data_IF_176296295338
#
_entry.id   IF_176296295338
#
_cell.length_a   1.000
_cell.length_b   1.000
_cell.length_c   1.000
_cell.angle_alpha   90.00
_cell.angle_beta   90.00
_cell.angle_gamma   90.00
#
_symmetry.space_group_name_H-M   'P 1'
#
loop_
_entity.id
_entity.type
_entity.pdbx_description
1 polymer ?
#
# COMPACT_ATOMS: atom_id res chain seq x y z
N UNK A 1 -3.87 16.82 -22.87
CA UNK A 1 -4.88 15.23 -23.27
C UNK A 1 -3.66 14.67 -23.04
N UNK A 2 -3.59 14.79 -21.75
CA UNK A 2 -2.48 13.75 -20.85
C UNK A 2 -2.74 13.57 -19.64
N UNK A 3 -3.77 14.06 -18.93
CA UNK A 3 -4.06 14.24 -17.50
C UNK A 3 -4.46 12.48 -17.18
N UNK A 4 -5.06 11.79 -17.95
CA UNK A 4 -6.25 10.40 -17.74
C UNK A 4 -4.86 9.40 -17.66
N UNK A 5 -3.75 9.74 -17.83
CA UNK A 5 -2.20 8.25 -17.68
C UNK A 5 -2.18 8.53 -16.25
N UNK A 6 -1.68 9.65 -15.88
CA UNK A 6 -0.75 9.61 -14.67
C UNK A 6 -1.38 9.58 -13.64
N UNK A 7 -2.42 10.06 -13.39
CA UNK A 7 -3.62 9.17 -12.29
C UNK A 7 -3.58 7.98 -11.82
N UNK A 8 -3.69 6.70 -13.21
CA UNK A 8 -4.02 5.64 -13.40
C UNK A 8 -2.44 4.89 -12.63
N UNK A 9 -1.69 5.66 -13.00
CA UNK A 9 0.09 5.40 -12.76
C UNK A 9 0.58 5.69 -11.02
N UNK A 10 -0.05 6.47 -10.60
CA UNK A 10 0.08 6.67 -9.06
C UNK A 10 -0.72 6.02 -8.54
N UNK A 11 -2.16 4.91 -8.96
CA UNK A 11 -2.61 4.06 -8.73
C UNK A 11 -2.01 3.13 -8.78
N UNK A 12 -0.94 2.66 -9.61
CA UNK A 12 -0.32 1.45 -9.89
C UNK A 12 0.93 1.18 -8.93
N UNK A 13 1.38 2.71 -8.73
CA UNK A 13 2.46 2.24 -7.19
C UNK A 13 1.52 1.98 -6.04
N UNK A 14 0.50 2.18 -5.75
CA UNK A 14 -0.58 1.83 -5.12
C UNK A 14 -0.72 0.19 -4.82
N UNK A 15 -0.97 0.06 -6.64
CA UNK A 15 -0.96 -1.59 -7.13
C UNK A 15 0.83 -2.23 -6.27
N UNK A 16 1.39 -2.13 -6.31
CA UNK A 16 3.23 -2.09 -6.23
C UNK A 16 3.02 -2.93 -4.80
N UNK A 17 1.88 -2.10 -3.83
CA UNK A 17 1.83 -2.57 -2.84
C UNK A 17 1.04 -3.55 -2.23
N UNK A 18 0.54 -3.88 -3.16
CA UNK A 18 -0.49 -4.75 -3.48
C UNK A 18 -0.04 -5.84 -4.43
N UNK A 19 1.59 -6.58 -3.75
CA UNK A 19 2.29 -7.03 -4.91
C UNK A 19 1.70 -7.92 -5.23
N UNK A 20 1.59 -8.97 -6.69
CA UNK A 20 1.60 -9.11 -7.87
C UNK A 20 -0.03 -10.06 -7.78
N UNK A 21 -1.25 -9.66 -7.50
CA UNK A 21 -2.86 -10.10 -7.95
C UNK A 21 -2.55 -10.13 -9.27
N UNK A 22 -2.45 -9.72 -9.95
CA UNK A 22 -2.51 -10.16 -11.82
C UNK A 22 -1.58 -11.21 -12.54
N UNK A 23 -1.57 -12.58 -12.36
CA UNK A 23 -1.35 -13.51 -12.76
C UNK A 23 -2.02 -14.65 -12.88
N UNK A 24 -2.99 -15.06 -13.02
CA UNK A 24 -3.66 -16.62 -13.43
C UNK A 24 -5.02 -16.09 -13.94
N UNK A 25 -5.34 -15.93 -14.93
CA UNK A 25 -6.62 -16.27 -15.86
C UNK A 25 -5.97 -17.16 -17.25
N UNK A 26 -6.15 -18.40 -16.32
CA UNK A 26 -5.45 -19.58 -17.32
C UNK A 26 -6.57 -19.67 -18.46
N UNK A 27 -6.06 -19.81 -19.85
CA UNK A 27 -6.38 -20.91 -21.31
C UNK A 27 -7.43 -21.73 -20.94
N UNK A 28 -8.93 -21.28 -21.19
CA UNK A 28 -9.64 -21.71 -21.99
C UNK A 28 -9.80 -21.82 -23.63
N UNK A 29 -8.99 -22.60 -24.17
CA UNK A 29 -9.45 -22.96 -25.77
C UNK A 29 -10.13 -23.49 -26.13
N UNK A 30 -11.22 -22.81 -26.31
CA UNK A 30 -12.12 -23.11 -27.55
C UNK A 30 -12.01 -22.46 -28.70
N UNK A 31 -11.75 -23.65 -29.57
CA UNK A 31 -11.50 -23.22 -31.32
C UNK A 31 -13.33 -23.01 -31.76
N UNK A 32 -12.85 -21.80 -32.09
CA UNK A 32 -14.54 -21.65 -32.93
C UNK A 32 -13.91 -20.97 -34.52
N UNK A 33 -14.44 -21.32 -35.39
CA UNK A 33 -14.02 -21.24 -37.20
C UNK A 33 -13.87 -20.21 -37.31
N UNK A 34 -12.32 -19.35 -37.94
CA UNK A 34 -12.65 -18.34 -39.04
C UNK A 34 -14.03 -17.92 -39.42
N UNK A 35 -14.32 -16.76 -39.36
CA UNK A 35 -15.14 -15.70 -40.37
C UNK A 35 -14.28 -14.25 -40.52
N UNK A 36 -13.05 -14.25 -41.31
CA UNK A 36 -13.07 -12.93 -41.56
C UNK A 36 -14.15 -12.22 -41.79
N UNK A 37 -13.98 -11.18 -40.52
CA UNK A 37 -14.86 -9.88 -40.26
C UNK A 37 -13.47 -8.88 -39.59
N UNK A 38 -13.16 -8.07 -40.24
CA UNK A 38 -12.22 -6.51 -40.51
C UNK A 38 -12.80 -5.78 -38.88
N UNK A 39 -12.70 -6.07 -37.83
CA UNK A 39 -13.10 -4.93 -36.21
C UNK A 39 -13.19 -3.53 -37.28
N UNK A 40 -13.94 -3.02 -37.02
CA UNK A 40 -14.17 -1.74 -37.72
C UNK A 40 -13.64 -0.97 -36.42
N UNK A 41 -12.23 -0.25 -35.96
CA UNK A 41 -11.85 0.87 -35.22
C UNK A 41 -12.72 1.66 -35.13
N UNK A 42 -13.50 1.35 -33.94
CA UNK A 42 -15.25 2.71 -33.59
C UNK A 42 -13.56 4.14 -33.06
N UNK A 43 -13.58 4.89 -33.86
CA UNK A 43 -12.74 6.13 -32.92
C UNK A 43 -14.13 6.90 -32.38
N UNK A 44 -13.89 7.00 -31.35
CA UNK A 44 -14.59 8.19 -30.29
C UNK A 44 -14.66 8.93 -30.86
N UNK A 45 -14.96 10.19 -31.07
CA UNK A 45 -15.49 11.41 -30.90
C UNK A 45 -14.00 12.07 -29.83
N UNK A 46 -13.38 12.89 -30.03
CA UNK A 46 -12.84 13.85 -28.62
C UNK A 46 -13.77 14.00 -27.72
N UNK A 47 -14.97 14.13 -28.68
CA UNK A 47 -16.80 15.20 -26.71
C UNK A 47 -16.93 13.70 -25.87
N UNK A 48 -17.00 12.12 -26.86
CA UNK A 48 -17.42 10.99 -26.34
C UNK A 48 -16.12 10.87 -25.60
N UNK A 49 -15.05 11.03 -26.06
CA UNK A 49 -13.78 10.46 -24.60
C UNK A 49 -14.05 11.36 -23.48
N UNK A 50 -14.36 12.73 -23.40
CA UNK A 50 -14.15 13.87 -22.53
C UNK A 50 -15.13 12.90 -21.66
N UNK A 51 -16.76 12.60 -22.30
CA UNK A 51 -17.70 12.52 -21.43
C UNK A 51 -17.65 11.11 -20.84
N UNK A 52 -16.59 10.00 -21.23
CA UNK A 52 -16.26 9.24 -20.90
C UNK A 52 -15.54 8.82 -19.67
N UNK A 53 -14.53 9.40 -19.69
CA UNK A 53 -13.53 9.93 -18.87
C UNK A 53 -14.18 10.95 -17.58
N UNK A 54 -15.01 11.46 -17.66
CA UNK A 54 -16.23 12.52 -17.03
C UNK A 54 -17.11 11.13 -16.51
N UNK A 55 -17.66 10.88 -16.72
CA UNK A 55 -18.24 9.63 -16.46
C UNK A 55 -17.39 8.61 -15.54
N UNK A 56 -16.83 8.04 -16.16
CA UNK A 56 -15.38 7.37 -15.55
C UNK A 56 -14.96 8.14 -13.87
N UNK A 57 -14.68 9.46 -14.26
CA UNK A 57 -14.54 10.25 -12.48
C UNK A 57 -15.51 10.38 -11.78
N UNK A 58 -16.67 10.47 -12.64
CA UNK A 58 -18.11 10.40 -11.37
C UNK A 58 -18.33 9.11 -10.81
N UNK A 59 -18.29 8.27 -11.65
CA UNK A 59 -18.28 6.74 -11.15
C UNK A 59 -17.12 6.38 -9.88
N UNK A 60 -16.18 7.17 -10.15
CA UNK A 60 -15.08 6.56 -9.23
C UNK A 60 -15.01 7.48 -7.69
N UNK A 61 -15.92 8.63 -7.62
CA UNK A 61 -16.09 9.70 -7.12
C UNK A 61 -17.57 8.89 -6.11
N UNK A 62 -17.82 7.64 -6.39
CA UNK A 62 -19.18 7.63 -5.78
C UNK A 62 -19.10 6.96 -4.52
N UNK A 63 -19.69 7.10 -3.23
CA UNK A 63 -19.24 6.97 -2.24
C UNK A 63 -19.89 5.44 -1.87
N UNK A 64 -19.00 4.28 -1.26
CA UNK A 64 -19.06 3.42 -0.94
C UNK A 64 -20.68 3.34 0.28
N UNK A 65 -20.89 1.90 0.44
CA UNK A 65 -22.12 1.61 1.42
C UNK A 65 -21.36 1.99 2.59
N UNK A 66 -21.72 2.76 3.89
CA UNK A 66 -21.59 2.96 5.01
C UNK A 66 -21.33 1.26 5.97
N UNK A 67 -20.31 0.89 6.36
CA UNK A 67 -20.05 -0.29 6.84
C UNK A 67 -20.94 -0.56 8.00
N UNK A 68 -20.76 -1.39 8.53
CA UNK A 68 -21.61 -1.90 10.21
C UNK A 68 -21.30 -1.07 11.26
N UNK A 69 -21.41 -0.62 11.85
CA UNK A 69 -21.18 0.69 13.14
C UNK A 69 -21.25 1.89 13.49
N UNK A 70 -21.62 2.03 11.64
CA UNK A 70 -21.30 3.29 11.46
C UNK A 70 -22.83 3.72 11.38
N UNK A 71 -23.22 4.95 11.79
CA UNK A 71 -22.42 6.41 12.44
C UNK A 71 -22.00 5.85 13.75
N UNK A 72 -20.81 6.45 14.22
CA UNK A 72 -20.26 6.44 15.72
C UNK A 72 -21.34 7.29 16.48
N UNK A 73 -21.42 6.74 17.70
CA UNK A 73 -22.15 8.15 18.97
C UNK A 73 -21.27 9.25 19.06
N UNK A 74 -21.64 10.06 19.71
CA UNK A 74 -20.95 11.43 19.74
C UNK A 74 -19.81 11.06 20.64
N UNK A 75 -19.36 10.48 21.64
CA UNK A 75 -18.77 10.04 22.74
C UNK A 75 -17.15 9.25 21.34
N UNK A 76 -17.71 8.27 21.25
CA UNK A 76 -16.63 7.60 20.32
C UNK A 76 -16.44 8.52 19.05
N UNK A 77 -17.08 9.20 18.42
CA UNK A 77 -16.63 10.03 17.58
C UNK A 77 -15.46 10.75 17.91
N UNK A 78 -15.92 11.59 19.37
CA UNK A 78 -15.47 12.70 19.66
C UNK A 78 -13.94 11.82 20.04
N UNK A 79 -13.74 10.83 20.73
CA UNK A 79 -12.15 9.95 20.54
C UNK A 79 -11.83 9.46 19.35
N UNK A 80 -12.15 9.24 18.54
CA UNK A 80 -11.25 8.99 17.20
C UNK A 80 -11.28 10.58 16.67
N UNK A 81 -12.06 11.72 17.01
CA UNK A 81 -11.46 12.94 16.12
C UNK A 81 -10.14 13.74 17.21
N UNK A 82 -9.91 13.35 17.99
CA UNK A 82 -9.22 13.29 19.02
C UNK A 82 -8.01 12.74 18.78
N UNK A 83 -7.82 11.70 18.66
CA UNK A 83 -6.94 10.40 17.69
C UNK A 83 -6.08 11.12 16.70
N UNK A 84 -7.02 11.02 16.00
CA UNK A 84 -6.97 11.91 14.58
C UNK A 84 -5.79 13.07 14.75
N UNK A 85 -6.38 14.03 15.14
CA UNK A 85 -5.58 15.39 15.87
C UNK A 85 -4.39 15.08 16.22
N UNK A 86 -4.06 14.65 17.57
CA UNK A 86 -2.71 14.35 17.71
C UNK A 86 -1.99 13.54 16.76
N UNK A 87 -2.26 12.49 16.28
CA UNK A 87 -1.84 11.77 14.96
C UNK A 87 -1.30 13.06 14.02
N UNK A 88 -1.91 13.96 13.30
CA UNK A 88 -1.67 14.78 12.79
C UNK A 88 -0.49 15.94 12.90
N UNK A 89 -0.76 16.23 14.32
CA UNK A 89 -0.11 17.47 15.01
C UNK A 89 1.52 16.59 15.06
N UNK A 90 1.88 15.16 15.34
CA UNK A 90 3.28 14.52 15.79
C UNK A 90 3.62 14.28 13.90
N UNK A 91 3.05 14.05 13.22
CA UNK A 91 3.23 13.99 11.42
C UNK A 91 4.03 15.18 11.23
N UNK A 92 3.30 16.18 11.69
CA UNK A 92 4.08 17.40 10.84
C UNK A 92 5.28 17.86 11.39
N UNK A 93 5.76 17.05 12.64
CA UNK A 93 6.55 17.25 13.41
C UNK A 93 7.89 16.38 12.93
N UNK A 94 7.37 15.46 12.33
CA UNK A 94 8.44 14.32 11.58
C UNK A 94 9.40 15.38 10.09
N UNK A 95 10.58 15.41 10.41
CA UNK A 95 10.74 16.11 9.69
C UNK A 95 12.01 15.45 8.55
N UNK A 96 12.56 14.21 9.46
CA UNK A 96 13.20 13.28 8.91
C UNK A 96 12.97 11.52 9.47
N UNK A 97 12.74 10.62 8.80
CA UNK A 97 12.31 9.47 9.12
C UNK A 97 13.33 8.21 8.83
N UNK A 98 13.45 6.89 9.31
CA UNK A 98 13.84 5.67 8.86
C UNK A 98 13.33 5.09 9.66
N UNK A 99 13.00 3.50 9.58
CA UNK A 99 12.46 2.72 9.87
C UNK A 99 12.96 1.08 9.02
N UNK A 100 13.21 0.10 9.53
CA UNK A 100 12.93 -0.96 9.07
C UNK A 100 11.55 -1.63 8.90
N UNK A 101 10.91 -2.77 7.67
CA UNK A 101 9.74 -2.95 8.31
C UNK A 101 10.30 -4.59 7.79
N UNK A 102 8.81 -4.98 8.44
CA UNK A 102 8.27 -6.76 7.61
C UNK A 102 7.38 -6.69 7.16
N UNK A 103 7.25 -7.04 6.21
CA UNK A 103 5.79 -7.51 5.58
C UNK A 103 5.61 -8.51 5.67
N UNK A 104 4.22 -9.48 6.32
CA UNK A 104 3.36 -10.19 5.62
C UNK A 104 2.81 -10.41 4.56
N UNK A 105 2.62 -11.48 3.63
CA UNK A 105 1.60 -11.55 2.36
C UNK A 105 1.29 -12.69 2.66
N UNK A 106 -0.40 -12.55 2.83
CA UNK A 106 -0.85 -13.47 2.77
C UNK A 106 -1.69 -13.80 1.57
N UNK A 107 -2.29 -14.71 1.02
CA UNK A 107 -2.82 -15.24 -0.19
C UNK A 107 -3.45 -16.96 0.16
N UNK A 108 -4.95 -17.11 0.65
CA UNK A 108 -5.16 -18.21 0.68
C UNK A 108 -5.16 -19.08 -0.81
N UNK A 109 -4.87 -18.65 -1.77
CA UNK A 109 -4.46 -19.33 -3.25
C UNK A 109 -3.47 -19.88 -3.01
N UNK A 110 -2.38 -19.10 -2.82
CA UNK A 110 -1.71 -19.56 -3.01
C UNK A 110 -0.64 -20.40 -1.60
N UNK A 111 -1.20 -20.35 -0.72
CA UNK A 111 -1.11 -21.08 0.40
C UNK A 111 -2.18 -21.69 1.17
N UNK A 112 -2.53 -22.56 1.26
CA UNK A 112 -3.61 -22.85 2.59
C UNK A 112 -3.03 -23.18 3.86
N UNK A 113 -2.50 -23.47 4.29
CA UNK A 113 -1.80 -24.18 5.24
C UNK A 113 -1.76 -23.21 6.43
N UNK A 114 -2.28 -23.47 7.98
CA UNK A 114 -2.78 -22.89 8.78
C UNK A 114 -1.85 -23.56 9.78
N UNK A 115 -1.89 -22.65 10.65
CA UNK A 115 -0.79 -22.70 12.23
C UNK A 115 -1.74 -23.35 13.08
N UNK A 116 -1.49 -24.76 13.47
CA UNK A 116 -2.49 -25.44 14.02
C UNK A 116 -2.41 -24.25 15.69
N UNK A 117 -1.36 -23.81 16.18
CA UNK A 117 -1.38 -23.22 17.47
C UNK A 117 -2.53 -22.04 17.79
N UNK A 118 -2.54 -21.17 16.79
CA UNK A 118 -3.52 -20.23 16.92
C UNK A 118 -4.47 -20.02 15.23
N UNK A 119 -4.86 -20.95 14.43
CA UNK A 119 -5.18 -20.96 13.24
C UNK A 119 -5.31 -19.94 12.30
N UNK A 120 -3.97 -19.66 11.97
CA UNK A 120 -3.40 -18.31 11.30
C UNK A 120 -3.10 -18.84 9.66
N UNK A 121 -3.20 -18.29 9.26
CA UNK A 121 -2.85 -18.32 7.71
C UNK A 121 -1.50 -18.27 7.55
N UNK A 122 -0.47 -19.03 6.73
CA UNK A 122 0.71 -19.10 6.64
C UNK A 122 0.98 -17.53 5.43
N UNK A 123 1.88 -16.58 5.71
CA UNK A 123 2.21 -16.05 4.82
C UNK A 123 2.90 -16.57 3.50
N UNK A 124 2.40 -16.28 2.19
CA UNK A 124 2.84 -17.08 0.86
C UNK A 124 4.38 -16.02 1.04
N UNK A 125 4.52 -15.20 1.52
CA UNK A 125 5.75 -14.33 1.57
C UNK A 125 5.82 -13.96 2.28
N UNK A 126 7.35 -13.35 3.23
CA UNK A 126 7.51 -12.42 3.89
C UNK A 126 8.73 -11.36 3.21
N UNK A 127 8.67 -10.47 3.31
CA UNK A 127 9.24 -9.38 2.63
C UNK A 127 9.75 -8.54 3.72
N UNK A 128 11.21 -7.99 3.94
CA UNK A 128 11.82 -7.07 4.67
C UNK A 128 13.07 -6.30 3.81
N UNK A 129 12.30 -5.10 4.30
CA UNK A 129 13.09 -3.72 3.31
C UNK A 129 13.20 -2.42 4.98
N UNK A 130 13.80 -1.64 4.12
CA UNK A 130 13.63 -0.23 4.76
C UNK A 130 12.91 0.93 3.90
N UNK A 131 12.44 1.67 4.96
CA UNK A 131 11.40 3.03 4.70
C UNK A 131 12.52 4.11 5.03
N UNK A 132 12.67 5.39 4.63
CA UNK A 132 13.54 6.55 4.41
C UNK A 132 11.86 7.68 3.80
N UNK A 133 12.01 8.78 5.06
CA UNK A 133 11.29 9.80 4.94
C UNK A 133 12.09 11.32 4.88
N UNK A 134 12.28 12.30 4.20
CA UNK A 134 12.50 13.42 4.53
C UNK A 134 11.48 14.76 4.01
N UNK A 135 11.21 15.18 4.88
CA UNK A 135 10.05 16.48 4.83
C UNK A 135 10.34 17.47 3.75
N UNK A 136 9.54 17.81 2.55
CA UNK A 136 8.46 17.80 3.19
C UNK A 136 7.57 16.53 1.80
N UNK A 137 8.37 15.67 0.95
CA UNK A 137 7.60 14.80 -0.19
C UNK A 137 8.72 13.99 -0.88
N UNK A 138 10.37 14.14 0.20
CA UNK A 138 10.99 12.93 -0.30
C UNK A 138 10.94 11.39 0.27
N UNK A 139 11.47 10.10 -0.40
CA UNK A 139 10.41 9.39 0.46
C UNK A 139 11.72 7.93 -0.54
N UNK A 140 11.91 7.32 0.44
CA UNK A 140 12.75 5.77 -0.41
C UNK A 140 12.18 4.45 0.09
N UNK A 141 11.79 3.81 -0.80
CA UNK A 141 11.80 2.36 -0.31
C UNK A 141 12.26 1.75 -0.73
N UNK A 142 12.77 0.56 0.07
CA UNK A 142 13.88 -0.80 -0.40
C UNK A 142 13.32 -1.58 0.20
N UNK A 143 13.47 -3.17 -0.87
CA UNK A 143 13.50 -4.37 -0.26
C UNK A 143 14.43 -4.68 0.08
N UNK A 144 15.33 -5.02 1.14
CA UNK A 144 16.63 -6.35 1.75
C UNK A 144 16.23 -7.59 1.49
N UNK A 145 15.71 -8.06 1.88
CA UNK A 145 15.28 -9.54 1.86
C UNK A 145 14.05 -10.41 1.77
N UNK A 146 14.14 -11.59 1.01
CA UNK A 146 12.22 -12.04 0.46
C UNK A 146 12.49 -13.14 0.59
N UNK A 147 11.77 -14.26 1.52
CA UNK A 147 11.46 -15.00 2.15
C UNK A 147 9.77 -15.88 1.23
N UNK A 148 9.51 -16.76 0.36
CA UNK A 148 9.16 -17.69 -0.33
C UNK A 148 8.12 -18.63 0.81
N UNK A 149 6.93 -18.93 0.96
CA UNK A 149 6.75 -19.87 1.96
C UNK A 149 7.10 -21.72 0.52
N UNK A 150 8.42 -22.26 1.34
CA UNK A 150 8.47 -23.27 1.39
C UNK A 150 7.47 -24.89 1.25
N UNK A 151 6.95 -24.86 2.40
CA UNK A 151 6.53 -26.32 3.34
C UNK A 151 5.99 -25.75 4.56
N UNK A 152 5.29 -26.21 5.27
CA UNK A 152 4.56 -27.16 6.49
C UNK A 152 5.58 -27.47 6.92
N UNK A 153 5.61 -27.16 8.76
CA UNK A 153 6.76 -27.70 9.56
C UNK A 153 6.56 -29.22 9.49
N UNK A 154 7.85 -29.72 9.49
CA UNK A 154 8.35 -31.05 9.96
C UNK A 154 7.54 -32.03 11.11
N UNK A 155 7.53 -31.00 12.01
CA UNK A 155 6.94 -31.47 13.84
C UNK A 155 5.95 -30.72 13.50
N UNK A 156 4.62 -31.27 14.59
CA UNK A 156 3.67 -31.23 15.02
C UNK A 156 3.00 -29.35 15.12
N UNK A 157 4.50 -29.16 16.21
CA UNK A 157 4.72 -27.67 16.80
C UNK A 157 5.72 -26.56 16.65
N UNK A 158 6.13 -26.60 15.22
CA UNK A 158 7.28 -26.47 14.46
C UNK A 158 6.61 -24.87 13.82
N UNK A 159 7.84 -24.46 13.36
CA UNK A 159 7.02 -22.69 12.44
C UNK A 159 7.24 -23.25 11.00
N UNK A 160 6.14 -22.60 10.23
CA UNK A 160 6.61 -23.10 8.62
C UNK A 160 7.71 -22.42 8.07
N UNK A 161 8.32 -23.33 7.04
CA UNK A 161 9.65 -23.19 6.38
C UNK A 161 9.46 -22.41 5.53
N UNK A 162 10.20 -21.02 5.18
CA UNK A 162 10.77 -20.06 4.15
C UNK A 162 12.04 -20.41 3.60
N UNK A 163 12.00 -19.89 2.30
CA UNK A 163 13.44 -20.44 1.47
C UNK A 163 13.32 -18.47 0.72
N UNK A 164 14.84 -17.92 0.62
CA UNK A 164 14.87 -17.36 0.44
C UNK A 164 14.76 -16.96 -1.30
N UNK A 165 13.82 -15.96 -1.87
CA UNK A 165 13.42 -15.69 -2.67
C UNK A 165 14.38 -14.90 -3.46
N UNK A 166 15.60 -15.37 -4.89
CA UNK A 166 16.33 -14.63 -5.44
C UNK A 166 15.67 -14.40 -6.50
N UNK A 167 15.00 -14.25 -7.27
CA UNK A 167 14.31 -13.74 -8.40
C UNK A 167 13.97 -12.24 -8.23
N UNK A 168 14.26 -11.71 -9.36
CA UNK A 168 14.01 -10.60 -9.88
C UNK A 168 13.04 -9.52 -9.83
N UNK A 169 11.78 -10.60 -9.71
CA UNK A 169 10.38 -10.16 -9.58
C UNK A 169 10.55 -9.97 -7.94
N UNK A 170 10.40 -10.34 -7.00
CA UNK A 170 10.60 -10.67 -5.73
C UNK A 170 11.54 -8.89 -4.99
N UNK A 171 12.30 -8.33 -5.66
CA UNK A 171 12.74 -7.29 -5.22
C UNK A 171 11.86 -5.77 -5.78
N UNK A 172 11.15 -4.71 -4.92
CA UNK A 172 11.09 -4.03 -5.09
C UNK A 172 11.91 -2.43 -4.47
N UNK A 173 12.16 -1.41 -5.53
CA UNK A 173 12.88 -0.48 -4.62
C UNK A 173 11.96 0.64 -5.52
N UNK A 174 11.61 1.81 -4.64
CA UNK A 174 11.22 3.30 -5.24
C UNK A 174 12.17 4.98 -4.72
N UNK A 175 12.48 5.52 -5.37
CA UNK A 175 12.51 6.70 -4.76
C UNK A 175 11.71 8.04 -4.72
N UNK A 176 11.25 8.87 -4.20
CA UNK A 176 10.99 10.25 -4.60
C UNK A 176 11.86 10.79 -3.99
N UNK A 177 12.10 12.09 -4.82
CA UNK A 177 13.27 12.96 -4.95
C UNK A 177 12.40 14.50 -4.31
N UNK A 178 10.89 14.68 -4.31
CA UNK A 178 10.07 15.42 -4.28
C UNK A 178 9.45 16.05 -5.29
N UNK A 179 10.36 15.78 -6.54
CA UNK A 179 9.63 16.10 -8.08
C UNK A 179 9.72 14.89 -9.09
N UNK A 180 10.00 14.05 -8.84
CA UNK A 180 9.65 12.56 -9.25
C UNK A 180 9.73 11.84 -8.74
N UNK A 181 9.25 10.87 -8.65
CA UNK A 181 9.29 9.25 -8.43
C UNK A 181 10.18 8.17 -9.54
N UNK A 182 10.81 7.41 -8.78
CA UNK A 182 12.05 7.00 -9.65
C UNK A 182 11.70 5.33 -9.33
N UNK A 183 10.78 4.23 -9.96
CA UNK A 183 10.51 2.96 -10.01
C UNK A 183 11.41 1.73 -10.58
N UNK A 184 12.53 1.19 -9.49
CA UNK A 184 13.33 -0.12 -10.19
C UNK A 184 12.29 -1.19 -10.35
N UNK A 185 12.11 -1.67 -12.17
CA UNK A 185 11.38 -2.81 -12.39
C UNK A 185 12.65 -3.62 -12.35
N UNK A 186 13.29 -4.53 -11.33
CA UNK A 186 14.26 -5.49 -11.54
C UNK A 186 14.08 -6.72 -12.23
N UNK A 187 12.74 -7.21 -12.76
CA UNK A 187 12.33 -8.08 -13.57
C UNK A 187 12.88 -8.06 -15.34
N UNK A 188 12.10 -6.47 -15.56
CA UNK A 188 12.57 -5.74 -17.09
C UNK A 188 13.80 -5.25 -16.99
N UNK A 189 14.16 -4.89 -15.95
CA UNK A 189 15.70 -3.90 -15.56
C UNK A 189 15.68 -2.45 -16.14
N UNK A 190 14.48 -2.07 -15.95
CA UNK A 190 14.22 -0.92 -16.02
C UNK A 190 13.78 0.16 -14.68
N UNK A 191 14.00 1.66 -15.17
CA UNK A 191 14.51 2.38 -14.32
C UNK A 191 12.86 3.48 -15.08
N UNK A 192 11.84 3.89 -14.00
CA UNK A 192 10.86 4.23 -14.76
C UNK A 192 10.93 5.44 -13.66
N UNK A 193 10.76 6.58 -14.49
CA UNK A 193 10.77 8.20 -14.14
C UNK A 193 9.48 8.57 -14.62
N UNK A 194 8.56 9.02 -13.24
CA UNK A 194 7.53 9.42 -13.12
C UNK A 194 7.21 11.00 -12.71
N UNK A 195 7.25 11.93 -13.55
CA UNK A 195 7.65 13.11 -13.02
C UNK A 195 6.01 13.54 -11.84
N UNK A 196 6.43 14.12 -10.97
CA UNK A 196 4.79 14.92 -9.97
C UNK A 196 4.58 16.10 -10.17
N UNK A 197 3.42 15.96 -10.71
CA UNK A 197 2.91 17.53 -11.02
C UNK A 197 2.97 18.60 -10.02
N UNK A 198 3.16 19.86 -10.55
CA UNK A 198 3.53 20.87 -9.37
C UNK A 198 3.06 20.87 -8.12
N UNK A 199 1.32 20.90 -8.84
CA UNK A 199 0.58 20.80 -7.82
C UNK A 199 0.12 19.77 -6.80
N UNK A 200 0.97 18.94 -6.88
CA UNK A 200 0.96 17.76 -6.34
C UNK A 200 2.25 17.49 -5.40
N UNK A 201 3.36 18.15 -5.56
CA UNK A 201 4.74 18.35 -4.93
C UNK A 201 4.30 18.82 -3.25
N UNK A 202 5.07 18.31 -2.70
CA UNK A 202 4.79 18.71 -1.30
C UNK A 202 3.67 17.53 -0.65
N UNK A 203 2.65 17.27 -1.50
CA UNK A 203 1.46 16.54 -0.34
C UNK A 203 1.66 15.43 -0.80
N UNK A 204 1.99 14.54 0.40
CA UNK A 204 2.36 12.85 0.34
C UNK A 204 0.58 12.45 0.44
N UNK A 205 -0.42 12.99 0.74
CA UNK A 205 -1.58 12.98 0.95
C UNK A 205 -2.17 11.65 0.11
N UNK A 206 -1.74 11.97 -1.56
CA UNK A 206 -2.53 11.21 -2.39
C UNK A 206 -1.16 10.10 -2.46
N UNK A 207 -0.72 9.80 -1.63
CA UNK A 207 0.25 8.58 -2.02
C UNK A 207 0.43 7.10 -0.64
N UNK A 208 0.58 6.25 -0.89
CA UNK A 208 0.40 5.08 -0.15
C UNK A 208 0.80 5.40 1.83
N UNK A 209 1.56 6.42 1.61
CA UNK A 209 2.71 6.81 2.70
C UNK A 209 1.61 7.59 3.81
N UNK A 210 0.79 8.38 3.59
CA UNK A 210 0.02 9.58 4.76
C UNK A 210 -0.42 8.69 5.53
N UNK A 211 0.06 7.47 5.49
CA UNK A 211 -0.74 6.15 6.93
C UNK A 211 0.82 6.40 7.88
N UNK A 212 1.70 6.63 6.89
CA UNK A 212 3.23 6.52 7.74
C UNK A 212 3.72 7.98 8.38
N UNK A 213 3.24 9.23 7.09
CA UNK A 213 3.66 10.35 7.39
C UNK A 213 2.56 11.53 6.61
N UNK A 214 2.90 12.74 7.33
CA UNK A 214 2.00 13.29 6.86
C UNK A 214 0.68 13.28 6.84
N UNK A 215 -0.34 12.28 7.87
CA UNK A 215 -2.03 12.30 8.22
C UNK A 215 -2.65 13.25 8.70
N UNK A 216 -3.16 13.83 7.39
CA UNK A 216 -4.09 14.95 7.71
C UNK A 216 -5.12 14.15 7.76
N UNK A 217 -5.69 14.67 9.17
CA UNK A 217 -7.28 14.40 9.65
C UNK A 217 -8.33 14.79 8.47
N UNK A 218 -8.21 15.82 7.83
CA UNK A 218 -9.57 15.55 6.64
C UNK A 218 -9.29 14.96 5.61
N UNK A 219 -8.39 14.73 5.31
CA UNK A 219 -7.95 13.86 4.00
C UNK A 219 -8.16 12.24 4.56
N UNK A 220 -8.26 12.04 5.71
CA UNK A 220 -8.32 10.48 6.33
C UNK A 220 -9.64 10.49 6.00
N UNK A 221 -10.78 11.54 7.02
CA UNK A 221 -11.56 11.45 6.89
C UNK A 221 -12.71 11.84 5.91
N UNK A 222 -12.55 12.64 4.63
CA UNK A 222 -12.89 12.62 3.51
C UNK A 222 -12.94 11.23 2.54
N UNK A 223 -11.65 10.06 2.96
CA UNK A 223 -11.23 8.67 2.47
C UNK A 223 -12.19 7.23 3.28
N UNK A 224 -12.18 7.95 4.49
CA UNK A 224 -12.32 6.86 5.45
C UNK A 224 -13.58 6.98 6.02
N UNK A 225 -14.23 5.74 6.46
CA UNK A 225 -15.21 5.86 7.96
C UNK A 225 -13.61 5.02 8.87
N UNK A 226 -13.72 5.86 10.19
CA UNK A 226 -12.33 5.54 11.07
C UNK A 226 -13.22 5.04 12.31
N UNK A 227 -12.70 4.27 12.97
CA UNK A 227 -13.47 4.26 14.47
C UNK A 227 -11.71 3.47 14.79
N UNK A 228 -11.91 3.39 16.71
CA UNK A 228 -11.12 3.02 17.58
C UNK A 228 -11.51 1.55 17.41
N UNK A 229 -10.68 0.50 17.49
CA UNK A 229 -10.45 -0.78 17.44
C UNK A 229 -9.53 -1.65 18.32
N UNK A 230 -9.12 -0.46 19.17
CA UNK A 230 -8.12 -0.73 20.53
C UNK A 230 -8.77 -1.91 21.53
N UNK A 231 -8.17 -2.87 21.17
CA UNK A 231 -8.66 -4.44 22.03
C UNK A 231 -8.23 -3.88 23.61
N UNK A 232 -8.97 -4.47 24.43
CA UNK A 232 -9.52 -4.18 25.91
C UNK A 232 -7.71 -4.46 26.58
N UNK A 233 -7.61 -3.68 27.67
CA UNK A 233 -6.31 -3.57 27.95
C UNK A 233 -4.78 -3.17 27.18
N UNK A 234 -5.06 -3.43 26.23
CA UNK A 234 -3.51 -2.53 25.70
C UNK A 234 -4.03 -1.09 26.02
N UNK A 235 -2.12 -0.70 26.49
CA UNK A 235 -1.92 0.70 27.16
C UNK A 235 -1.16 1.52 26.28
N UNK A 236 -0.22 1.19 25.41
CA UNK A 236 0.78 1.20 24.90
C UNK A 236 0.27 1.29 23.20
N UNK A 237 -1.03 1.78 22.77
CA UNK A 237 -1.02 1.51 21.12
C UNK A 237 -2.31 1.60 21.09
N UNK A 238 -2.87 2.76 20.17
CA UNK A 238 -4.24 3.21 19.46
C UNK A 238 -4.09 2.13 18.08
N UNK A 239 -4.89 1.49 18.13
CA UNK A 239 -6.06 0.74 17.16
C UNK A 239 -6.70 1.42 16.38
N UNK A 240 -6.81 1.81 14.98
CA UNK A 240 -7.93 2.77 13.93
C UNK A 240 -8.17 1.22 12.37
N UNK A 241 -9.53 1.40 12.98
CA UNK A 241 -10.24 0.53 11.56
C UNK A 241 -10.57 1.77 10.72
N UNK A 242 -10.10 1.75 9.23
CA UNK A 242 -10.66 2.65 8.02
C UNK A 242 -11.43 1.59 7.24
N UNK A 243 -12.09 2.19 6.87
CA UNK A 243 -13.04 1.95 5.78
C UNK A 243 -12.89 2.57 4.65
N UNK A 244 -12.84 2.23 3.50
CA UNK A 244 -12.56 3.26 2.29
C UNK A 244 -13.98 3.99 1.97
N UNK A 245 -14.23 5.40 1.57
CA UNK A 245 -15.51 5.91 1.15
C UNK A 245 -15.65 5.76 -0.30
N UNK A 246 -14.78 5.89 -1.06
CA UNK A 246 -14.64 5.99 -2.22
C UNK A 246 -14.46 4.90 -2.78
N UNK A 247 -15.13 4.48 -3.72
CA UNK A 247 -14.64 3.46 -4.85
C UNK A 247 -13.82 3.13 -5.32
N UNK A 248 -12.87 4.10 -5.38
CA UNK A 248 -11.40 3.97 -5.99
C UNK A 248 -10.55 3.05 -4.63
N UNK A 249 -10.60 3.56 -3.58
CA UNK A 249 -9.82 2.85 -2.64
C UNK A 249 -10.41 1.90 -2.32
N UNK A 250 -11.41 1.31 -2.18
CA UNK A 250 -12.52 0.07 -2.04
C UNK A 250 -12.22 -0.87 -3.09
N UNK A 251 -11.51 -0.98 -4.31
CA UNK A 251 -11.08 -1.72 -5.29
C UNK A 251 -9.91 -1.74 -4.88
N UNK A 252 -9.24 -1.59 -3.66
CA UNK A 252 -8.09 -1.76 -3.39
C UNK A 252 -8.01 -2.98 -2.20
N UNK A 253 -8.76 -2.29 -1.57
CA UNK A 253 -8.56 -2.57 0.27
C UNK A 253 -10.31 -2.64 0.47
N UNK A 254 -10.39 -3.40 0.96
CA UNK A 254 -11.74 -3.45 1.96
C UNK A 254 -11.70 -3.14 3.27
N UNK A 255 -10.87 -2.83 3.85
CA UNK A 255 -10.35 -2.72 5.60
C UNK A 255 -8.98 -2.08 5.55
N UNK A 256 -8.53 -1.27 6.23
CA UNK A 256 -7.13 -1.41 6.55
C UNK A 256 -7.65 -1.09 8.36
N UNK A 257 -6.46 -1.61 8.61
CA UNK A 257 -6.11 -1.98 10.13
C UNK A 257 -4.64 -0.95 10.63
N UNK A 258 -4.54 0.00 11.12
CA UNK A 258 -3.87 1.02 11.77
C UNK A 258 -3.57 0.85 13.51
N UNK A 259 -1.91 0.45 13.58
CA UNK A 259 -1.73 0.64 15.01
C UNK A 259 -0.90 1.52 15.10
N UNK A 260 -1.14 2.76 15.98
CA UNK A 260 -0.34 3.77 16.04
C UNK A 260 0.56 4.02 17.66
N UNK A 261 1.39 3.51 17.58
CA UNK A 261 2.48 3.51 19.26
C UNK A 261 1.72 4.80 20.21
N UNK A 262 2.08 4.87 20.96
CA UNK A 262 1.63 5.58 22.17
C UNK A 262 2.58 6.64 22.22
N UNK A 263 4.23 6.37 22.49
CA UNK A 263 5.36 7.12 22.58
C UNK A 263 5.78 7.90 21.42
N UNK A 264 4.97 7.86 20.25
CA UNK A 264 5.70 8.72 19.46
C UNK A 264 3.75 9.78 17.86
N UNK A 265 2.99 8.59 18.12
CA UNK A 265 2.08 8.81 17.70
C UNK A 265 2.40 8.39 16.30
N UNK A 266 3.56 7.43 15.98
CA UNK A 266 3.56 7.17 14.65
C UNK A 266 2.97 5.77 14.60
N UNK A 267 2.63 4.91 13.45
CA UNK A 267 2.76 3.89 13.18
C UNK A 267 4.06 3.45 13.57
N UNK A 268 2.86 1.67 13.59
CA UNK A 268 4.37 0.42 14.51
C UNK A 268 3.72 -0.42 14.07
N UNK A 269 2.55 -0.59 13.28
CA UNK A 269 1.74 -1.71 12.52
C UNK A 269 1.25 -1.31 11.25
N UNK A 270 0.89 -2.10 10.18
CA UNK A 270 -0.46 -1.75 9.70
C UNK A 270 -0.62 -3.19 8.61
N UNK A 271 -2.72 -3.38 8.99
CA UNK A 271 -2.77 -4.13 7.90
C UNK A 271 -3.56 -4.25 7.10
N UNK A 272 -3.73 -4.24 5.27
CA UNK A 272 -4.31 -3.67 4.42
C UNK A 272 -4.82 -5.28 3.86
N UNK A 273 -6.21 -5.22 3.99
CA UNK A 273 -7.23 -6.07 3.38
C UNK A 273 -7.38 -5.77 1.96
N UNK A 274 -7.27 -6.81 1.35
CA UNK A 274 -7.72 -6.68 0.07
C UNK A 274 -9.09 -6.58 -0.30
N UNK A 275 -9.79 -6.24 -1.89
CA UNK A 275 -10.56 -5.56 -1.71
C UNK A 275 -11.96 -6.82 -1.76
N UNK A 276 -11.47 -8.01 -1.76
CA UNK A 276 -11.91 -9.29 -2.06
C UNK A 276 -11.75 -10.06 -0.40
N UNK A 277 -11.11 -9.25 0.55
CA UNK A 277 -11.16 -10.13 1.32
C UNK A 277 -12.42 -10.64 2.53
N UNK A 278 -12.82 -11.89 2.61
CA UNK A 278 -13.68 -12.39 2.67
C UNK A 278 -13.49 -13.95 3.46
N UNK A 279 -13.04 -14.20 4.79
CA UNK A 279 -12.37 -15.16 5.33
C UNK A 279 -13.78 -16.23 5.31
N UNK A 280 -14.56 -15.63 5.43
CA UNK A 280 -16.17 -17.04 5.36
C UNK A 280 -16.03 -17.63 3.92
N UNK A 281 -15.61 -17.14 2.73
CA UNK A 281 -15.41 -17.78 1.45
C UNK A 281 -14.00 -18.21 1.43
N UNK A 282 -13.36 -17.59 2.32
CA UNK A 282 -11.90 -18.46 2.25
C UNK A 282 -10.85 -17.69 1.96
N UNK A 283 -11.31 -16.35 1.23
CA UNK A 283 -10.04 -15.02 0.56
C UNK A 283 -9.81 -14.47 2.06
N UNK A 284 -8.69 -15.00 2.43
CA UNK A 284 -8.13 -14.39 3.34
C UNK A 284 -6.73 -13.45 2.47
N UNK A 285 -6.49 -12.95 1.43
CA UNK A 285 -5.91 -12.14 0.68
C UNK A 285 -5.24 -10.83 1.68
N UNK A 286 -4.27 -10.88 2.09
CA UNK A 286 -3.84 -9.33 2.92
C UNK A 286 -2.46 -9.14 2.79
N UNK A 287 -2.08 -7.73 3.37
CA UNK A 287 -0.65 -7.89 4.06
C UNK A 287 -0.49 -6.87 5.05
N UNK A 288 0.15 -7.71 5.99
CA UNK A 288 0.75 -6.92 7.57
C UNK A 288 1.94 -6.26 7.38
N UNK A 289 2.28 -5.20 8.06
CA UNK A 289 3.11 -4.66 8.06
C UNK A 289 3.56 -4.35 9.24
N UNK A 290 4.32 -4.54 9.85
CA UNK A 290 5.62 -3.71 11.28
C UNK A 290 6.71 -3.20 11.02
N UNK A 291 6.27 -1.99 11.44
CA UNK A 291 7.69 -0.99 11.53
C UNK A 291 8.68 -1.28 12.67
N UNK A 292 9.82 -0.99 12.78
CA UNK A 292 10.67 -1.35 13.25
C UNK A 292 11.85 -0.44 13.23
N UNK A 293 12.70 -0.47 14.75
CA UNK A 293 13.41 0.38 14.11
C UNK A 293 13.54 2.16 13.89
N UNK A 294 12.60 2.19 14.47
CA UNK A 294 11.91 3.52 14.12
C UNK A 294 12.49 4.60 14.72
N UNK A 295 12.94 5.78 13.55
CA UNK A 295 13.88 7.01 14.17
C UNK A 295 13.61 8.13 13.84
N UNK A 296 13.11 9.42 14.26
CA UNK A 296 12.93 10.49 13.70
C UNK A 296 13.95 11.17 14.35
N UNK A 297 13.63 11.99 13.08
CA UNK A 297 14.92 13.09 13.65
C UNK A 297 15.94 13.40 14.33
N UNK A 298 16.57 12.20 13.74
CA UNK A 298 17.78 11.80 14.80
C UNK A 298 19.36 12.51 14.08
N UNK A 299 19.86 13.40 15.38
CA UNK A 299 20.93 14.16 15.13
C UNK A 299 22.30 13.85 14.20
N UNK A 300 22.31 12.05 14.54
CA UNK A 300 23.59 11.62 13.99
C UNK A 300 23.36 10.77 12.65
N UNK A 301 22.12 11.19 11.85
CA UNK A 301 21.90 11.05 10.65
C UNK A 301 22.98 11.97 9.87
N UNK A 302 23.80 11.65 9.61
CA UNK A 302 25.17 11.86 8.68
C UNK A 302 24.45 12.41 7.67
N UNK A 303 24.31 14.06 7.25
CA UNK A 303 23.45 14.69 6.54
C UNK A 303 23.93 14.01 5.12
N UNK A 304 25.18 14.00 4.64
CA UNK A 304 25.03 13.41 2.79
C UNK A 304 24.62 12.04 3.11
N UNK A 305 24.64 11.00 3.74
CA UNK A 305 24.06 9.31 3.64
C UNK A 305 22.52 9.82 3.89
N UNK A 306 22.10 10.35 4.44
CA UNK A 306 20.27 10.91 4.62
C UNK A 306 20.11 11.55 3.92
N UNK A 307 20.61 12.39 3.04
CA UNK A 307 20.07 13.31 2.26
C UNK A 307 20.61 12.29 0.46
N UNK A 308 21.40 11.91 0.33
CA UNK A 308 21.84 10.56 -0.91
C UNK A 308 20.83 10.06 -0.82
N UNK A 309 20.37 9.72 -0.11
CA UNK A 309 19.39 8.76 -0.39
C UNK A 309 17.94 9.04 -1.18
N UNK A 310 17.73 10.14 -1.24
CA UNK A 310 17.04 10.48 -2.61
C UNK A 310 16.73 11.43 -3.28
N UNK A 311 18.47 11.52 -4.12
CA UNK A 311 18.45 11.66 -5.29
C UNK A 311 18.10 11.09 -6.59
N UNK A 312 17.89 11.61 -7.62
CA UNK A 312 17.92 11.05 -8.48
C UNK A 312 19.06 9.88 -8.47
N UNK A 313 18.24 8.63 -8.90
CA UNK A 313 19.24 7.36 -9.30
C UNK A 313 20.23 7.04 -10.54
N UNK A 314 20.95 7.30 -10.54
CA UNK A 314 22.26 6.74 -12.04
C UNK A 314 21.29 5.22 -12.46
N UNK A 315 21.15 4.95 -13.65
CA UNK A 315 20.48 3.49 -14.55
C UNK A 315 21.71 2.89 -14.27
N UNK A 316 21.02 1.28 -13.38
CA UNK A 316 22.18 0.32 -13.05
C UNK A 316 22.67 0.22 -14.30
N UNK A 317 24.22 -0.34 -14.38
CA UNK A 317 24.60 -1.34 -15.32
C UNK A 317 23.83 -2.01 -15.99
N UNK A 318 23.93 -2.17 -17.60
CA UNK A 318 22.72 -2.95 -18.24
C UNK A 318 21.43 -3.04 -17.72
N UNK A 319 20.70 -1.80 -17.26
CA UNK A 319 19.31 -1.58 -17.36
C UNK A 319 19.32 0.07 -18.46
N UNK A 320 17.40 -0.20 -18.59
CA UNK A 320 17.31 0.87 -19.77
C UNK A 320 16.14 2.03 -19.03
#
# INVERSE_FOLDING_TARGET
>A
MLNGCIITRLAICWSMFAGSMFASSALAQTQLQETTSQPQKVQLSPAQMAATAQAQQQALATPTRQPPGFPLDSEHEKYVNDLLDFWEQNSKRVEKYRCGFIRYEYDSEAVNWRDPRNNRLAAHKITQGQIRFAAPDRARYETTNVLQFSRPPQTPNGDAEYKQANDAVSQERWICDGKSLFDFDFSTKRLYETKIPPNMQGNIAESPLPFIFGAEKKVIQERYWVRSATPEGVQDEYWLELYPKRIQDARTYSKIELVIARKDFLPSAMHLYSANYDPARGDETSSYFQFQDRELNNQLFKLQDFFGAFVRPSVPLGWK
#
